data_IF_563629859578
#
_entry.id   IF_563629859578
#
_cell.length_a   1.000
_cell.length_b   1.000
_cell.length_c   1.000
_cell.angle_alpha   90.00
_cell.angle_beta   90.00
_cell.angle_gamma   90.00
#
_symmetry.space_group_name_H-M   'P 1'
#
loop_
_entity.id
_entity.type
_entity.pdbx_description
1 polymer ?
#
# COMPACT_ATOMS: atom_id res chain seq x y z
N UNK A 1 -3.32 -26.13 -3.98
CA UNK A 1 -2.10 -26.07 -4.91
C UNK A 1 -2.34 -25.30 -6.91
N UNK A 2 -2.12 -24.83 -6.81
CA UNK A 2 -2.08 -23.61 -8.43
C UNK A 2 -0.95 -23.91 -9.10
N UNK A 3 -1.25 -24.10 -10.36
CA UNK A 3 -0.05 -24.14 -11.08
C UNK A 3 0.34 -22.70 -11.71
N UNK A 4 1.51 -22.80 -11.97
CA UNK A 4 1.91 -21.44 -12.22
C UNK A 4 1.57 -21.00 -13.89
N UNK A 5 1.03 -21.77 -14.33
CA UNK A 5 0.72 -21.16 -15.75
C UNK A 5 -1.07 -20.54 -15.27
N UNK A 6 -1.29 -20.89 -14.16
CA UNK A 6 -3.06 -20.39 -13.68
C UNK A 6 -2.43 -18.88 -12.94
N UNK A 7 -1.53 -18.27 -12.54
CA UNK A 7 -1.34 -17.35 -11.78
C UNK A 7 -1.72 -16.28 -12.03
N UNK A 8 -2.29 -14.89 -11.48
CA UNK A 8 -2.70 -13.89 -11.94
C UNK A 8 -2.18 -12.64 -10.91
N UNK A 9 -2.28 -11.36 -11.04
CA UNK A 9 -1.55 -10.85 -10.71
C UNK A 9 -2.44 -10.97 -8.79
N UNK A 10 -2.06 -10.64 -7.71
CA UNK A 10 -2.61 -10.62 -6.45
C UNK A 10 -2.72 -12.17 -5.98
N UNK A 11 -2.24 -12.91 -6.57
CA UNK A 11 -2.08 -14.52 -6.21
C UNK A 11 -1.21 -14.40 -5.60
N UNK A 12 -1.77 -15.12 -4.19
CA UNK A 12 -0.18 -15.29 -3.00
C UNK A 12 -0.28 -16.79 -2.84
N UNK A 13 1.42 -17.24 -2.70
CA UNK A 13 1.38 -18.51 -2.99
C UNK A 13 2.71 -19.06 -1.88
N UNK A 14 3.41 -19.92 -1.12
CA UNK A 14 4.29 -20.58 -0.33
C UNK A 14 5.52 -20.82 -1.35
N UNK A 15 6.52 -20.23 -1.20
CA UNK A 15 7.96 -20.75 -2.04
C UNK A 15 9.04 -21.06 -0.84
N UNK A 16 9.87 -22.00 -0.71
CA UNK A 16 10.81 -22.02 0.27
C UNK A 16 10.40 -21.31 1.62
N UNK A 17 9.23 -21.47 2.41
CA UNK A 17 8.41 -21.05 3.49
C UNK A 17 8.34 -19.57 3.54
N UNK A 18 8.37 -19.20 2.36
CA UNK A 18 8.24 -17.49 2.32
C UNK A 18 6.84 -17.66 1.53
N UNK A 19 5.93 -16.39 1.88
CA UNK A 19 4.85 -16.25 1.27
C UNK A 19 5.07 -15.12 0.17
N UNK A 20 4.94 -15.22 -0.96
CA UNK A 20 5.09 -14.41 -2.22
C UNK A 20 3.48 -14.47 -2.70
N UNK A 21 3.40 -12.48 -3.47
CA UNK A 21 2.43 -12.18 -3.97
C UNK A 21 3.05 -12.45 -5.49
N UNK A 22 2.14 -12.21 -6.52
CA UNK A 22 2.38 -12.03 -7.97
C UNK A 22 2.03 -10.60 -8.25
N UNK A 23 3.10 -9.83 -8.84
CA UNK A 23 2.76 -8.30 -8.74
C UNK A 23 2.44 -8.28 -10.23
N UNK A 24 3.39 -9.09 -10.82
CA UNK A 24 3.02 -8.94 -12.51
C UNK A 24 3.84 -10.50 -13.24
N UNK A 25 3.04 -10.81 -14.24
CA UNK A 25 2.96 -11.88 -14.72
C UNK A 25 2.94 -11.93 -16.46
N UNK A 26 4.18 -12.51 -17.07
CA UNK A 26 4.08 -12.88 -18.51
C UNK A 26 4.08 -14.13 -18.72
N UNK A 27 3.23 -14.57 -19.70
CA UNK A 27 3.24 -15.96 -20.55
C UNK A 27 4.22 -15.80 -21.91
N UNK A 28 5.14 -16.42 -21.89
CA UNK A 28 6.10 -16.74 -22.93
C UNK A 28 6.68 -17.73 -23.71
N UNK A 29 5.63 -17.62 -24.82
CA UNK A 29 5.52 -18.79 -25.59
C UNK A 29 7.08 -18.52 -27.05
N UNK A 30 8.35 -19.22 -26.26
CA UNK A 30 8.96 -18.86 -27.46
C UNK A 30 9.08 -19.69 -28.99
N UNK A 31 9.34 -19.15 -29.95
CA UNK A 31 9.13 -20.16 -31.60
C UNK A 31 9.90 -21.04 -31.47
N UNK A 32 11.30 -21.27 -30.30
CA UNK A 32 12.16 -22.75 -30.05
C UNK A 32 12.23 -22.96 -28.47
N UNK A 33 11.73 -23.66 -27.91
CA UNK A 33 11.95 -23.86 -26.41
C UNK A 33 10.88 -24.36 -26.47
N UNK A 34 10.33 -24.34 -24.95
CA UNK A 34 9.18 -24.70 -24.09
C UNK A 34 8.50 -23.04 -23.34
N UNK A 35 7.47 -23.37 -23.51
CA UNK A 35 6.66 -22.31 -22.65
C UNK A 35 6.98 -21.70 -21.28
N UNK A 36 7.23 -20.74 -21.03
CA UNK A 36 7.44 -20.45 -19.52
C UNK A 36 6.53 -19.41 -19.01
N UNK A 37 6.88 -18.81 -17.58
CA UNK A 37 6.18 -17.57 -16.86
C UNK A 37 6.74 -16.78 -16.58
N UNK A 38 7.32 -16.29 -16.60
CA UNK A 38 8.03 -14.94 -15.94
C UNK A 38 7.22 -13.98 -14.88
N UNK A 39 7.68 -13.97 -13.73
CA UNK A 39 7.40 -13.29 -12.53
C UNK A 39 7.41 -12.12 -11.89
N UNK A 40 7.25 -11.60 -11.37
CA UNK A 40 7.82 -10.23 -10.27
C UNK A 40 7.01 -10.81 -9.30
N UNK A 41 7.61 -11.23 -8.08
CA UNK A 41 6.67 -11.01 -6.95
C UNK A 41 7.11 -10.42 -6.12
N UNK A 42 6.49 -10.39 -4.96
CA UNK A 42 6.22 -9.44 -3.98
C UNK A 42 6.66 -10.30 -2.42
N UNK A 43 7.82 -10.45 -1.65
CA UNK A 43 7.46 -11.36 -0.35
C UNK A 43 6.75 -10.34 0.79
N UNK A 44 5.66 -10.69 0.97
CA UNK A 44 4.35 -10.13 1.92
C UNK A 44 5.10 -9.68 3.22
N UNK A 45 6.00 -10.78 3.67
CA UNK A 45 6.21 -10.89 5.21
C UNK A 45 7.65 -9.39 5.16
N UNK A 46 8.65 -9.95 4.07
CA UNK A 46 9.92 -9.13 4.11
C UNK A 46 9.77 -7.96 3.27
N UNK A 47 8.61 -7.39 2.00
CA UNK A 47 8.36 -5.97 1.46
C UNK A 47 9.40 -6.24 0.04
N UNK A 48 10.24 -7.75 0.00
CA UNK A 48 11.35 -7.56 -1.06
C UNK A 48 10.22 -8.11 -2.41
N UNK A 49 11.28 -7.87 -3.50
CA UNK A 49 10.73 -7.98 -4.41
C UNK A 49 11.83 -8.86 -5.54
N UNK A 50 11.52 -9.65 -6.18
CA UNK A 50 12.02 -10.54 -6.88
C UNK A 50 11.26 -11.06 -8.23
N UNK A 51 12.36 -11.47 -9.37
CA UNK A 51 11.88 -11.92 -10.52
C UNK A 51 12.40 -13.54 -10.10
N UNK A 52 10.80 -13.83 -10.67
CA UNK A 52 11.34 -16.04 -11.30
C UNK A 52 10.70 -16.46 -12.34
N UNK A 53 10.95 -17.01 -12.82
CA UNK A 53 10.55 -18.02 -13.96
C UNK A 53 10.24 -19.17 -13.59
N UNK A 54 8.62 -19.66 -13.93
CA UNK A 54 8.14 -20.84 -13.99
C UNK A 54 7.88 -21.93 -14.95
N UNK A 55 8.07 -22.70 -14.69
CA UNK A 55 7.67 -23.63 -15.54
C UNK A 55 5.86 -23.42 -15.88
N UNK A 56 5.01 -23.56 -16.79
CA UNK A 56 3.61 -23.32 -16.33
C UNK A 56 3.23 -24.56 -15.93
N UNK A 57 3.88 -26.01 -15.45
CA UNK A 57 3.30 -27.34 -15.20
C UNK A 57 3.54 -27.11 -13.54
N UNK A 58 4.80 -26.30 -13.06
CA UNK A 58 4.79 -25.87 -11.68
C UNK A 58 3.59 -25.73 -10.62
N UNK A 59 3.96 -26.82 -9.61
CA UNK A 59 2.49 -26.60 -8.69
C UNK A 59 3.30 -25.82 -7.58
N UNK A 60 2.08 -25.01 -7.09
CA UNK A 60 2.75 -24.35 -6.05
C UNK A 60 2.02 -24.41 -4.67
N UNK A 61 2.04 -24.07 -3.85
CA UNK A 61 0.81 -24.15 -2.19
C UNK A 61 -0.13 -22.56 -2.46
N UNK A 62 -0.92 -22.56 -2.82
CA UNK A 62 -1.38 -21.64 -3.01
C UNK A 62 -1.71 -21.28 -1.08
N UNK A 63 -2.05 -20.10 -1.12
CA UNK A 63 -2.06 -19.29 0.76
C UNK A 63 -3.38 -17.93 0.84
N UNK A 64 -3.93 -18.33 1.43
CA UNK A 64 -4.82 -17.16 2.04
C UNK A 64 -4.46 -16.58 2.60
N UNK A 65 -4.41 -15.09 2.65
CA UNK A 65 -3.84 -14.04 3.46
C UNK A 65 -5.43 -13.18 4.38
N UNK A 66 -5.45 -13.58 5.54
CA UNK A 66 -6.86 -12.63 5.95
C UNK A 66 -6.36 -11.49 5.94
N UNK A 67 -7.55 -10.55 6.08
CA UNK A 67 -7.64 -9.23 6.25
C UNK A 67 -9.36 -8.67 7.04
N UNK A 68 -8.34 -7.96 7.97
CA UNK A 68 -9.70 -7.43 8.90
C UNK A 68 -9.49 -6.38 8.74
N UNK A 69 -10.85 -5.74 8.67
CA UNK A 69 -11.02 -4.38 8.78
C UNK A 69 -11.24 -3.52 10.32
N UNK A 70 -10.17 -3.07 10.53
CA UNK A 70 -9.86 -2.18 11.82
C UNK A 70 -9.77 -0.77 12.01
N UNK A 71 -10.11 -0.10 13.16
CA UNK A 71 -9.79 1.14 13.36
C UNK A 71 -8.79 1.78 14.06
N UNK A 72 -8.62 2.41 13.67
CA UNK A 72 -7.08 3.44 14.37
C UNK A 72 -7.34 3.92 15.87
N UNK A 73 -7.40 3.54 16.85
CA UNK A 73 -7.65 4.97 17.93
C UNK A 73 -6.63 5.83 18.52
N UNK A 74 -5.04 5.38 19.15
CA UNK A 74 -4.31 6.30 19.53
C UNK A 74 -2.89 5.34 19.26
N UNK A 75 -1.76 5.94 19.40
CA UNK A 75 -0.40 5.83 19.70
C UNK A 75 0.30 6.12 20.76
N UNK A 76 1.26 6.25 21.27
CA UNK A 76 1.65 6.34 21.90
C UNK A 76 3.46 7.07 21.92
N UNK A 77 3.31 7.38 20.61
CA UNK A 77 4.70 7.36 20.05
C UNK A 77 5.05 6.08 19.31
N UNK A 78 5.67 5.40 19.80
CA UNK A 78 6.21 3.74 18.98
C UNK A 78 5.06 2.94 18.17
N UNK A 79 4.20 2.98 19.55
CA UNK A 79 3.11 1.91 19.24
C UNK A 79 1.44 2.22 18.80
N UNK A 80 1.51 1.74 17.94
CA UNK A 80 -0.09 2.19 17.24
C UNK A 80 -1.12 1.20 17.50
N UNK A 81 -2.04 1.69 18.00
CA UNK A 81 -3.58 0.85 18.76
C UNK A 81 -4.64 0.61 17.73
N UNK A 82 -4.98 -0.54 17.19
CA UNK A 82 -6.09 -0.42 16.53
C UNK A 82 -7.02 -1.35 16.91
N UNK A 83 -7.88 -1.09 16.59
CA UNK A 83 -9.34 -2.24 17.22
C UNK A 83 -10.28 -2.87 16.18
N UNK A 84 -10.43 -4.38 15.77
CA UNK A 84 -10.91 -4.62 15.31
C UNK A 84 -12.46 -4.37 15.35
N UNK A 85 -13.01 -4.36 13.87
CA UNK A 85 -14.80 -3.69 13.96
C UNK A 85 -15.51 -5.01 14.26
N UNK A 86 -15.29 -5.37 14.00
CA UNK A 86 -15.94 -6.83 14.18
C UNK A 86 -16.08 -7.67 15.66
N UNK A 87 -14.87 -8.10 16.20
CA UNK A 87 -14.19 -8.46 17.11
C UNK A 87 -14.16 -7.48 19.04
N UNK A 88 -13.84 -6.54 18.18
CA UNK A 88 -13.43 -5.23 19.22
C UNK A 88 -12.21 -5.47 20.24
N UNK A 89 -11.26 -6.79 19.55
CA UNK A 89 -10.06 -7.07 19.79
C UNK A 89 -9.05 -5.70 19.57
N UNK A 90 -8.39 -5.54 20.52
CA UNK A 90 -7.54 -4.47 20.41
C UNK A 90 -5.77 -5.27 19.94
N UNK A 91 -5.42 -4.71 18.61
CA UNK A 91 -3.92 -5.00 18.42
C UNK A 91 -2.86 -3.95 18.89
N UNK A 92 -1.77 -3.92 18.63
CA UNK A 92 -0.44 -3.26 18.95
C UNK A 92 0.33 -3.56 17.58
N UNK A 93 0.44 -2.16 17.25
CA UNK A 93 1.52 -2.16 15.96
C UNK A 93 2.94 -1.69 16.09
N UNK A 94 3.41 -1.91 16.02
CA UNK A 94 5.40 -1.01 15.53
C UNK A 94 4.83 0.04 15.06
N UNK A 95 5.25 1.32 14.95
CA UNK A 95 5.57 2.07 14.08
C UNK A 95 6.18 1.83 12.66
N UNK A 96 7.56 0.85 12.51
CA UNK A 96 7.92 0.09 11.73
C UNK A 96 7.40 -1.01 10.61
N UNK A 97 5.76 -1.37 11.23
CA UNK A 97 5.23 -2.21 10.47
C UNK A 97 4.19 -1.21 9.53
N UNK A 98 4.12 -0.47 10.01
CA UNK A 98 3.10 1.02 9.09
C UNK A 98 3.58 2.12 8.94
N UNK A 99 5.06 1.96 8.53
CA UNK A 99 5.48 3.13 8.07
C UNK A 99 4.49 3.93 6.80
N UNK A 100 3.80 2.77 5.94
CA UNK A 100 3.52 2.79 4.54
C UNK A 100 2.60 3.72 5.03
N UNK A 101 1.48 3.97 5.59
CA UNK A 101 0.07 4.06 5.75
C UNK A 101 0.29 5.79 6.47
N UNK A 102 1.51 6.11 7.07
CA UNK A 102 1.63 7.01 8.41
C UNK A 102 1.69 8.75 7.57
N UNK A 103 1.80 8.38 6.60
CA UNK A 103 1.27 9.97 6.12
C UNK A 103 -0.16 10.26 5.85
N UNK A 104 -1.10 8.92 5.62
CA UNK A 104 -2.36 9.10 5.60
C UNK A 104 -3.12 8.60 7.01
N UNK A 105 -2.48 8.85 8.20
CA UNK A 105 -3.01 7.81 9.01
C UNK A 105 -3.76 8.81 9.97
N UNK A 106 -5.01 9.22 9.73
CA UNK A 106 -6.08 10.23 11.12
C UNK A 106 -6.61 9.10 12.06
N UNK A 107 -6.98 10.17 12.89
CA UNK A 107 -7.41 9.30 14.02
C UNK A 107 -8.91 8.53 13.75
N UNK A 108 -9.17 7.22 14.57
CA UNK A 108 -10.40 6.45 14.31
C UNK A 108 -10.36 6.61 12.63
N UNK A 109 -9.73 6.31 11.88
CA UNK A 109 -9.66 5.98 10.26
C UNK A 109 -9.76 4.37 10.33
N UNK A 110 -10.50 3.74 9.64
CA UNK A 110 -10.81 2.45 9.28
C UNK A 110 -9.26 2.22 8.14
N UNK A 111 -8.87 1.20 8.31
CA UNK A 111 -7.63 0.33 7.59
C UNK A 111 -7.65 -1.15 7.36
N UNK A 112 -7.02 -1.73 6.04
CA UNK A 112 -7.12 -3.14 6.50
C UNK A 112 -5.77 -3.47 6.55
N UNK A 113 -6.07 -4.64 7.96
CA UNK A 113 -4.78 -5.65 8.18
C UNK A 113 -4.79 -6.53 7.54
N UNK A 114 -3.62 -7.17 7.44
CA UNK A 114 -3.64 -8.26 6.72
C UNK A 114 -2.43 -9.08 7.82
N UNK A 115 -2.91 -10.51 7.99
CA UNK A 115 -2.69 -10.88 8.77
C UNK A 115 -2.67 -12.49 7.80
N UNK A 116 -1.38 -13.52 8.03
CA UNK A 116 -0.92 -15.02 7.71
C UNK A 116 -1.08 -15.58 8.92
N UNK A 117 -1.82 -16.54 9.31
CA UNK A 117 -1.39 -17.82 10.20
C UNK A 117 -1.32 -16.98 11.45
N UNK A 118 -1.97 -15.81 11.58
CA UNK A 118 -2.36 -14.97 13.33
C UNK A 118 -1.35 -14.09 13.09
N UNK A 119 -0.34 -14.03 11.99
CA UNK A 119 0.98 -12.91 12.15
C UNK A 119 0.55 -11.64 10.93
N UNK A 120 0.15 -10.07 11.82
CA UNK A 120 0.48 -9.35 10.74
C UNK A 120 1.74 -9.12 10.63
N UNK A 121 1.32 -8.93 9.25
CA UNK A 121 2.41 -8.31 8.41
C UNK A 121 2.31 -7.33 7.54
N UNK A 122 1.14 -6.48 7.51
CA UNK A 122 0.71 -5.21 6.95
C UNK A 122 -0.43 -4.63 7.25
N UNK A 123 -0.73 -3.10 7.01
CA UNK A 123 -1.62 -2.01 7.20
C UNK A 123 -1.78 -1.31 5.53
N UNK A 124 -3.08 -1.45 5.26
CA UNK A 124 -3.73 -0.74 4.08
C UNK A 124 -4.45 0.36 4.22
N UNK A 125 -4.18 1.80 3.73
CA UNK A 125 -4.65 2.79 4.27
C UNK A 125 -6.16 2.76 3.13
N UNK A 126 -7.00 3.66 3.19
CA UNK A 126 -8.24 3.21 2.52
C UNK A 126 -7.40 4.35 1.43
N UNK A 127 -8.19 3.91 -0.09
CA UNK A 127 -7.37 4.53 -1.76
C UNK A 127 -7.54 5.10 -1.39
N UNK A 128 -8.06 6.56 -0.61
CA UNK A 128 -8.46 7.52 -1.17
C UNK A 128 -8.55 8.09 0.49
N UNK A 129 -8.13 9.27 0.67
CA UNK A 129 -7.98 9.92 1.95
C UNK A 129 -8.34 11.33 2.01
N UNK A 130 -9.30 12.07 2.50
CA UNK A 130 -9.13 13.26 2.75
C UNK A 130 -8.38 14.03 3.42
N UNK A 131 -7.50 14.79 3.54
CA UNK A 131 -6.68 15.50 4.37
C UNK A 131 -6.49 17.21 4.24
N UNK A 132 -6.58 17.48 5.49
CA UNK A 132 -6.51 19.06 5.69
C UNK A 132 -5.13 19.77 5.08
N UNK A 133 -4.95 20.70 4.79
CA UNK A 133 -3.74 21.40 4.55
C UNK A 133 -3.52 22.48 5.46
N UNK A 134 -2.79 22.16 6.33
CA UNK A 134 -1.90 22.78 7.77
C UNK A 134 -1.18 24.00 7.43
N UNK A 135 -0.36 23.70 6.35
CA UNK A 135 0.69 24.86 5.51
C UNK A 135 1.14 24.68 4.55
N UNK A 136 0.99 25.54 3.77
CA UNK A 136 1.77 25.97 2.42
C UNK A 136 1.96 27.23 1.53
N UNK A 137 2.88 27.66 1.16
CA UNK A 137 2.71 28.82 0.65
C UNK A 137 2.09 29.47 -0.55
N UNK A 138 1.96 30.83 -0.82
CA UNK A 138 1.25 31.29 -1.37
C UNK A 138 1.66 30.96 -2.90
N UNK A 139 0.95 30.42 -3.76
CA UNK A 139 1.04 30.44 -5.42
C UNK A 139 1.43 31.19 -6.16
N UNK A 140 2.46 31.47 -6.58
CA UNK A 140 3.01 32.98 -7.04
C UNK A 140 2.83 32.75 -8.53
N UNK A 141 2.05 33.67 -8.82
CA UNK A 141 1.65 33.33 -10.95
C UNK A 141 3.29 34.25 -11.25
N UNK A 142 3.86 33.09 -11.93
CA UNK A 142 4.77 33.97 -12.94
C UNK A 142 6.26 33.37 -12.47
N UNK A 143 6.43 32.42 -11.80
CA UNK A 143 7.22 31.91 -11.17
C UNK A 143 7.54 30.33 -12.50
N UNK A 144 8.34 31.14 -13.58
CA UNK A 144 8.43 29.92 -14.44
C UNK A 144 8.58 28.49 -14.14
N UNK A 145 8.30 28.40 -15.99
CA UNK A 145 8.67 26.89 -16.18
C UNK A 145 8.27 25.52 -15.39
N UNK A 146 8.84 25.49 -14.37
CA UNK A 146 8.71 24.11 -13.59
C UNK A 146 7.52 23.85 -12.32
N UNK A 147 6.77 25.20 -12.32
CA UNK A 147 5.98 25.32 -11.07
C UNK A 147 4.31 25.30 -11.43
N UNK A 148 4.08 24.16 -11.16
CA UNK A 148 2.58 23.86 -11.85
C UNK A 148 2.18 23.24 -10.24
N UNK A 149 2.85 23.13 -9.47
CA UNK A 149 2.74 23.01 -8.16
C UNK A 149 3.57 23.26 -6.93
N UNK A 150 3.04 22.51 -5.54
CA UNK A 150 3.80 23.19 -4.65
C UNK A 150 3.92 22.43 -3.73
N UNK A 151 5.00 22.60 -2.11
CA UNK A 151 4.56 21.75 -1.37
C UNK A 151 3.52 22.02 -0.43
N UNK A 152 2.79 21.27 -0.03
CA UNK A 152 1.18 21.52 1.01
C UNK A 152 1.84 20.47 2.01
N UNK A 153 2.07 20.94 3.68
CA UNK A 153 1.82 20.18 4.66
C UNK A 153 0.28 20.60 4.95
N UNK A 154 0.19 19.00 5.33
CA UNK A 154 -1.49 18.26 6.01
C UNK A 154 -1.44 18.16 7.19
N UNK A 155 -2.37 18.02 7.69
CA UNK A 155 -2.86 17.33 9.05
C UNK A 155 -1.87 16.08 9.63
N UNK A 156 -1.67 15.31 9.35
CA UNK A 156 -0.98 13.93 9.78
C UNK A 156 0.73 14.46 9.46
N UNK A 157 1.16 15.81 9.42
CA UNK A 157 2.55 15.93 9.22
C UNK A 157 3.08 15.67 8.10
N UNK A 158 2.41 15.20 6.90
CA UNK A 158 2.89 14.75 5.70
C UNK A 158 2.70 16.12 4.92
N UNK A 159 3.99 16.12 3.62
CA UNK A 159 3.69 17.00 2.69
C UNK A 159 3.54 16.45 1.55
N UNK A 160 2.78 16.75 0.59
CA UNK A 160 2.50 16.42 -0.87
C UNK A 160 2.29 17.63 -2.11
N UNK A 161 2.74 17.27 -3.00
CA UNK A 161 2.54 18.47 -4.18
C UNK A 161 1.00 18.64 -4.68
N UNK A 162 0.89 19.87 -4.79
CA UNK A 162 -0.42 20.21 -4.55
C UNK A 162 -0.24 21.05 -5.79
N UNK A 163 -1.88 21.68 -6.99
CA UNK A 163 -1.88 22.75 -7.31
C UNK A 163 -1.68 24.10 -6.98
N UNK A 164 -0.79 25.14 -7.36
CA UNK A 164 -0.97 26.45 -7.18
C UNK A 164 -1.92 26.95 -5.89
N UNK A 165 -3.18 26.97 -6.16
CA UNK A 165 -4.15 27.55 -5.64
C UNK A 165 -4.99 26.74 -4.32
N UNK A 166 -4.21 26.09 -4.10
CA UNK A 166 -4.37 25.28 -2.81
C UNK A 166 -4.04 26.30 -1.95
N UNK A 167 -4.83 26.32 -0.73
CA UNK A 167 -4.26 26.87 0.23
C UNK A 167 -4.87 26.65 1.69
N UNK A 168 -4.14 27.14 2.85
CA UNK A 168 -4.20 26.32 4.18
C UNK A 168 -5.79 26.81 4.30
N UNK A 169 -6.32 25.33 4.86
CA UNK A 169 -7.67 25.16 5.42
C UNK A 169 -8.28 24.38 4.47
N UNK A 170 -7.97 23.92 3.05
CA UNK A 170 -8.57 23.73 2.19
C UNK A 170 -8.19 21.81 2.26
N UNK A 171 -9.38 21.02 2.44
CA UNK A 171 -9.23 19.85 2.16
C UNK A 171 -8.98 19.08 0.98
N UNK A 172 -7.86 18.42 0.66
CA UNK A 172 -7.08 17.96 -0.39
C UNK A 172 -7.87 16.14 -0.30
N UNK A 173 -7.92 15.60 -1.83
CA UNK A 173 -7.86 14.41 -1.53
C UNK A 173 -6.59 13.25 -2.20
N UNK A 174 -6.12 12.38 -1.54
CA UNK A 174 -4.94 12.11 -2.44
C UNK A 174 -5.01 10.35 -2.18
N UNK A 175 -4.67 9.94 -3.27
CA UNK A 175 -4.25 8.74 -3.75
C UNK A 175 -3.61 7.97 -2.92
N UNK A 176 -3.90 6.95 -2.10
CA UNK A 176 -2.32 6.65 -1.30
C UNK A 176 -1.99 5.66 -2.05
N UNK A 177 -2.17 5.13 -3.27
CA UNK A 177 -1.03 4.02 -3.77
C UNK A 177 -0.39 4.66 -4.64
N UNK A 178 -0.63 5.62 -4.61
CA UNK A 178 0.74 6.70 -5.67
C UNK A 178 1.52 7.93 -4.32
N UNK A 179 0.25 8.76 -3.56
CA UNK A 179 0.95 9.74 -2.91
C UNK A 179 0.19 11.29 -3.65
N UNK A 180 -0.06 11.11 -4.82
CA UNK A 180 -0.74 11.53 -5.69
C UNK A 180 -1.90 12.78 -5.04
N UNK A 181 -1.81 14.29 -5.09
CA UNK A 181 -3.36 14.74 -5.12
C UNK A 181 -4.11 14.20 -6.40
N UNK A 182 -5.21 14.54 -6.43
CA UNK A 182 -6.53 14.00 -6.99
C UNK A 182 -7.47 15.42 -6.89
N UNK A 183 -7.86 16.15 -5.97
CA UNK A 183 -8.75 17.08 -6.03
C UNK A 183 -8.61 17.83 -4.68
N UNK A 184 -9.49 19.27 -5.21
CA UNK A 184 -9.66 19.83 -3.61
C UNK A 184 -10.93 19.76 -3.21
N UNK A 185 -11.24 18.97 -2.28
CA UNK A 185 -13.03 18.41 -1.91
C UNK A 185 -13.66 19.98 -0.68
#
# INVERSE_FOLDING_TARGET
MIFAGDFRNGTTFELDSQVYRVVEFQHVKPGKGAAFVRTKLKNVIAGTTMEKTFNPSEKVEEVSITTSEMQYLYNDGDIYTFMDNNTYEQVELKKDQIEDILPYLLDNMNVKVLSYKGNIFGVEAPTFVELEVTYTEPGIKGSTATGTTKPATVETGATFQVPLFVEIGNKIRIDTRTGEYMERV
#
